data_IF_362656923995
#
_entry.id   IF_362656923995
#
_cell.length_a   1.000
_cell.length_b   1.000
_cell.length_c   1.000
_cell.angle_alpha   90.00
_cell.angle_beta   90.00
_cell.angle_gamma   90.00
#
_symmetry.space_group_name_H-M   'P 1'
#
loop_
_entity.id
_entity.type
_entity.pdbx_description
1 polymer ?
#
# COMPACT_ATOMS: atom_id res chain seq x y z
N UNK A 1 -22.17 4.46 -5.97
CA UNK A 1 -20.97 5.31 -5.36
C UNK A 1 -20.49 6.13 -6.31
N UNK A 2 -19.87 6.90 -5.75
CA UNK A 2 -18.98 8.09 -6.79
C UNK A 2 -17.81 7.81 -7.15
N UNK A 3 -17.05 6.94 -8.19
CA UNK A 3 -15.61 6.80 -7.93
C UNK A 3 -15.19 7.75 -8.46
N UNK A 4 -14.20 8.94 -7.29
CA UNK A 4 -13.48 9.72 -7.67
C UNK A 4 -12.63 9.22 -8.84
N UNK A 5 -11.94 9.80 -9.91
CA UNK A 5 -10.97 9.87 -10.40
C UNK A 5 -9.50 10.90 -10.50
N UNK A 6 -8.68 9.88 -10.94
CA UNK A 6 -7.48 11.47 -10.44
C UNK A 6 -7.77 12.60 -11.59
N UNK A 7 -8.11 12.05 -12.45
CA UNK A 7 -8.75 13.77 -13.65
C UNK A 7 -10.01 14.38 -12.35
N UNK A 8 -10.89 14.17 -11.78
CA UNK A 8 -11.88 14.72 -10.90
C UNK A 8 -11.43 15.79 -9.78
N UNK A 9 -10.77 15.37 -9.28
CA UNK A 9 -9.85 15.48 -8.22
C UNK A 9 -8.67 16.85 -8.48
N UNK A 10 -8.11 16.41 -9.63
CA UNK A 10 -7.66 17.71 -10.38
C UNK A 10 -8.32 18.69 -10.74
N UNK A 11 -9.13 18.40 -11.24
CA UNK A 11 -9.79 19.41 -12.17
C UNK A 11 -11.29 20.16 -11.26
N UNK A 12 -11.25 19.70 -10.12
CA UNK A 12 -11.21 20.11 -8.48
C UNK A 12 -10.79 21.29 -8.12
N UNK A 13 -9.68 21.05 -7.70
CA UNK A 13 -8.19 22.23 -7.09
C UNK A 13 -8.03 23.04 -8.19
N UNK A 14 -8.36 22.66 -9.58
CA UNK A 14 -7.84 23.77 -11.11
C UNK A 14 -8.77 24.55 -10.73
N UNK A 15 -10.49 24.13 -10.82
CA UNK A 15 -11.20 25.04 -10.40
C UNK A 15 -11.53 26.08 -9.49
N UNK A 16 -10.45 25.78 -8.64
CA UNK A 16 -9.87 26.93 -7.04
C UNK A 16 -8.96 27.17 -7.73
N UNK A 17 -8.08 27.39 -8.45
CA UNK A 17 -6.95 28.11 -8.83
C UNK A 17 -7.21 29.80 -8.90
N UNK A 18 -6.09 30.37 -8.01
CA UNK A 18 -6.39 32.04 -7.99
C UNK A 18 -6.55 32.60 -9.80
N UNK A 19 -6.16 31.94 -10.26
CA UNK A 19 -5.56 32.52 -11.95
C UNK A 19 -7.09 32.80 -12.39
N UNK A 20 -8.05 32.23 -12.06
CA UNK A 20 -9.36 32.01 -13.09
C UNK A 20 -10.32 32.99 -12.55
N UNK A 21 -10.00 33.94 -10.88
CA UNK A 21 -11.35 34.64 -10.03
C UNK A 21 -10.95 35.53 -9.86
N UNK A 22 -11.29 36.88 -10.50
CA UNK A 22 -11.67 38.14 -10.10
C UNK A 22 -11.96 38.47 -8.61
N UNK A 23 -10.71 38.33 -7.23
CA UNK A 23 -11.25 38.59 -5.84
C UNK A 23 -10.10 39.23 -5.20
N UNK A 24 -10.81 39.88 -4.15
CA UNK A 24 -10.34 40.86 -3.56
C UNK A 24 -8.79 40.75 -2.71
N UNK A 25 -8.18 41.60 -2.83
CA UNK A 25 -6.37 41.62 -2.08
C UNK A 25 -6.52 41.31 -0.59
N UNK A 26 -6.20 39.97 0.17
CA UNK A 26 -6.40 39.86 1.79
C UNK A 26 -7.65 38.47 2.03
N UNK A 27 -7.89 38.09 1.35
CA UNK A 27 -9.06 36.74 1.79
C UNK A 27 -7.56 35.73 2.27
N UNK A 28 -8.49 35.35 3.67
CA UNK A 28 -7.58 33.99 4.34
C UNK A 28 -8.27 33.17 5.18
N UNK A 29 -7.86 32.08 5.00
CA UNK A 29 -8.82 30.84 4.81
C UNK A 29 -8.78 29.60 3.45
N UNK A 30 -9.93 29.04 3.65
CA UNK A 30 -9.56 28.27 2.10
C UNK A 30 -10.42 27.88 1.74
N UNK A 31 -10.52 27.08 0.21
CA UNK A 31 -12.37 27.67 -0.49
C UNK A 31 -12.45 26.11 -1.02
N UNK A 32 -13.28 25.24 -0.74
CA UNK A 32 -13.31 23.92 -1.31
C UNK A 32 -14.76 23.82 -2.42
N UNK A 33 -14.47 22.71 -3.20
CA UNK A 33 -15.48 22.07 -3.73
C UNK A 33 -15.71 21.08 -3.21
N UNK A 34 -17.34 20.47 -2.83
CA UNK A 34 -17.82 19.31 -2.42
C UNK A 34 -17.36 17.95 -3.47
N UNK A 35 -16.78 16.90 -3.32
CA UNK A 35 -16.72 16.00 -4.16
C UNK A 35 -17.22 15.52 -3.71
N UNK A 36 -18.23 14.60 -2.27
CA UNK A 36 -18.78 13.90 -2.42
C UNK A 36 -19.29 13.98 -0.52
N UNK A 37 -20.28 12.72 -0.60
CA UNK A 37 -20.62 12.33 1.38
C UNK A 37 -20.87 11.23 1.72
N UNK A 38 -20.34 10.75 2.60
CA UNK A 38 -20.48 9.40 2.94
C UNK A 38 -20.71 8.80 4.39
N UNK A 39 -21.79 8.06 4.82
CA UNK A 39 -21.90 7.73 6.11
C UNK A 39 -21.56 9.37 6.98
N UNK A 40 -22.54 10.37 6.55
CA UNK A 40 -22.87 11.80 7.22
C UNK A 40 -21.60 12.64 6.72
N UNK A 41 -20.15 11.87 6.94
CA UNK A 41 -19.33 12.87 6.68
C UNK A 41 -19.30 13.47 5.10
N UNK A 42 -18.88 15.09 4.50
CA UNK A 42 -18.82 15.37 3.79
C UNK A 42 -16.87 15.86 3.43
N UNK A 43 -16.77 14.98 2.41
CA UNK A 43 -15.40 15.45 1.53
C UNK A 43 -15.15 16.76 0.75
N UNK A 44 -14.40 17.36 0.40
CA UNK A 44 -13.83 18.68 -0.12
C UNK A 44 -12.40 18.60 -1.02
N UNK A 45 -12.20 18.79 -1.76
CA UNK A 45 -10.95 19.50 -2.44
C UNK A 45 -11.22 20.88 -2.20
N UNK A 46 -10.08 21.42 -1.50
CA UNK A 46 -9.84 22.83 -1.29
C UNK A 46 -8.46 23.51 -1.70
N UNK A 47 -8.77 24.58 -1.90
CA UNK A 47 -7.22 25.28 -1.81
C UNK A 47 -7.55 26.62 -0.85
N UNK A 48 -5.96 26.64 -0.36
CA UNK A 48 -5.55 27.45 1.23
C UNK A 48 -5.15 29.00 0.84
N UNK A 49 -5.58 29.81 1.07
CA UNK A 49 -5.06 31.07 0.90
C UNK A 49 -4.74 31.63 2.01
N UNK A 50 -3.61 32.61 1.44
CA UNK A 50 -3.03 33.14 0.18
C UNK A 50 -1.97 31.94 -0.77
N UNK A 51 -1.56 30.53 0.46
CA UNK A 51 -0.78 29.85 0.06
C UNK A 51 -0.85 29.28 -1.75
N UNK A 52 -2.31 29.00 -2.04
CA UNK A 52 -2.39 28.36 -3.30
C UNK A 52 -2.19 26.72 -3.08
N UNK A 53 -2.36 26.49 -2.14
CA UNK A 53 -1.75 24.77 -2.41
C UNK A 53 -3.03 23.40 -1.98
N UNK A 54 -2.95 22.58 -2.61
CA UNK A 54 -4.23 21.86 -2.66
C UNK A 54 -4.33 21.23 -1.09
N UNK A 55 -5.64 20.95 -0.75
CA UNK A 55 -5.83 20.58 0.24
C UNK A 55 -6.67 18.96 -0.01
N UNK A 56 -7.26 18.57 0.94
CA UNK A 56 -8.43 17.50 1.10
C UNK A 56 -9.04 18.36 2.34
N UNK A 57 -10.41 17.80 2.82
CA UNK A 57 -11.29 18.85 3.87
C UNK A 57 -12.33 17.35 4.28
N UNK A 58 -12.21 16.92 5.42
CA UNK A 58 -12.64 16.13 5.99
C UNK A 58 -13.93 16.56 6.58
N UNK A 59 -15.54 16.88 6.54
CA UNK A 59 -16.18 17.37 7.35
C UNK A 59 -16.56 16.35 8.26
N UNK A 60 -16.62 15.93 9.59
CA UNK A 60 -17.48 15.03 10.15
C UNK A 60 -18.71 15.43 11.08
N UNK A 61 -19.89 15.12 10.75
CA UNK A 61 -21.44 15.30 11.71
C UNK A 61 -21.19 15.82 13.10
N UNK A 62 -20.44 15.27 13.66
CA UNK A 62 -20.08 15.72 15.10
C UNK A 62 -18.47 16.11 15.64
N UNK A 63 -18.09 16.91 16.32
CA UNK A 63 -17.26 17.20 17.15
C UNK A 63 -16.01 16.53 16.96
N UNK A 64 -14.73 16.00 16.50
CA UNK A 64 -13.62 15.62 16.48
C UNK A 64 -12.74 15.81 17.78
N UNK A 65 -12.28 14.88 19.13
CA UNK A 65 -11.78 14.36 19.85
C UNK A 65 -10.63 13.70 19.72
N UNK A 66 -9.50 14.40 18.65
CA UNK A 66 -8.38 14.11 18.35
C UNK A 66 -8.11 13.83 20.15
N UNK A 67 -7.29 12.72 20.93
CA UNK A 67 -6.69 12.72 22.23
C UNK A 67 -5.44 13.18 22.06
N UNK A 68 -4.61 12.90 23.10
CA UNK A 68 -3.09 13.90 23.07
C UNK A 68 -2.51 13.50 22.37
N UNK A 69 -3.45 12.79 21.68
CA UNK A 69 -1.92 12.01 19.95
C UNK A 69 -1.67 13.53 19.17
N UNK A 70 -0.28 13.90 18.54
CA UNK A 70 0.10 14.81 18.05
C UNK A 70 -0.84 14.44 15.96
N UNK A 71 -1.41 15.38 15.92
CA UNK A 71 -1.34 15.14 14.29
C UNK A 71 -0.42 14.83 13.06
N UNK A 72 -0.78 14.11 12.31
CA UNK A 72 0.19 13.83 11.05
C UNK A 72 0.97 15.20 10.20
N UNK A 73 2.41 15.31 10.56
CA UNK A 73 2.91 16.12 10.01
C UNK A 73 4.17 15.63 9.04
N UNK A 74 4.53 15.67 7.63
CA UNK A 74 5.87 15.78 7.39
C UNK A 74 5.96 16.71 6.51
N UNK A 75 7.33 16.35 5.69
CA UNK A 75 8.14 17.46 4.90
C UNK A 75 7.33 17.62 3.36
N UNK A 76 5.68 16.79 3.15
CA UNK A 76 4.81 16.70 1.84
C UNK A 76 3.82 17.69 2.22
N UNK A 77 3.62 16.73 3.32
CA UNK A 77 1.54 17.94 3.70
C UNK A 77 2.13 18.04 5.76
N UNK A 78 0.78 18.48 5.77
CA UNK A 78 0.32 18.97 7.17
C UNK A 78 -0.76 18.54 7.18
N UNK A 79 -1.19 18.18 8.85
CA UNK A 79 -2.46 17.65 8.95
C UNK A 79 -3.46 18.71 10.12
N UNK A 80 -4.61 19.46 10.04
CA UNK A 80 -4.83 20.85 10.75
C UNK A 80 -6.21 20.27 11.13
N UNK A 81 -6.53 20.68 12.20
CA UNK A 81 -8.18 20.85 12.43
C UNK A 81 -9.02 21.63 11.96
N UNK A 82 -9.70 21.90 11.50
CA UNK A 82 -10.62 22.92 10.86
C UNK A 82 -12.02 23.26 11.96
N UNK A 83 -12.58 24.28 12.20
CA UNK A 83 -14.00 24.57 12.21
C UNK A 83 -14.87 24.73 11.36
N UNK A 84 -15.40 24.30 11.18
CA UNK A 84 -16.39 24.98 10.09
C UNK A 84 -17.69 25.85 11.09
N UNK A 85 -17.67 26.81 10.84
CA UNK A 85 -18.83 27.96 10.95
C UNK A 85 -19.12 27.81 12.35
N UNK A 86 -19.63 28.39 13.30
CA UNK A 86 -19.86 27.97 14.66
C UNK A 86 -18.45 27.25 15.67
N UNK A 87 -17.48 27.60 15.57
CA UNK A 87 -16.14 27.03 16.39
C UNK A 87 -16.20 25.39 16.70
N UNK A 88 -16.95 24.58 15.67
CA UNK A 88 -17.22 23.14 15.88
C UNK A 88 -15.67 22.80 15.31
N UNK A 89 -14.93 21.99 16.25
CA UNK A 89 -13.84 21.33 15.79
C UNK A 89 -14.12 20.13 15.14
N UNK A 90 -15.39 20.20 14.19
CA UNK A 90 -15.30 19.06 13.26
C UNK A 90 -14.67 18.43 12.14
N UNK A 91 -14.14 19.22 11.31
CA UNK A 91 -13.25 19.05 10.34
C UNK A 91 -11.90 19.03 10.27
N UNK A 92 -11.00 17.67 9.63
CA UNK A 92 -10.00 17.57 9.54
C UNK A 92 -9.33 18.19 8.11
N UNK A 93 -8.13 19.13 7.94
CA UNK A 93 -7.91 19.37 6.58
C UNK A 93 -6.19 18.59 6.74
N UNK A 94 -6.21 18.27 5.20
CA UNK A 94 -4.78 17.73 4.53
C UNK A 94 -4.21 18.41 3.88
N UNK A 95 -3.58 18.99 3.73
CA UNK A 95 -2.85 20.06 2.87
C UNK A 95 -1.34 20.21 2.21
N UNK A 96 -1.07 20.07 1.36
CA UNK A 96 0.36 19.59 0.29
C UNK A 96 1.37 21.08 1.03
N UNK A 97 2.30 20.66 1.39
CA UNK A 97 3.50 21.41 1.80
C UNK A 97 3.94 21.98 0.24
N UNK A 98 4.75 23.02 0.54
CA UNK A 98 5.48 23.65 -0.41
C UNK A 98 6.64 22.84 -1.46
N UNK A 99 7.31 22.24 -0.55
CA UNK A 99 8.16 21.16 -0.35
C UNK A 99 7.69 19.35 -0.51
N UNK A 100 6.39 19.51 -0.80
CA UNK A 100 6.04 18.36 -1.76
C UNK A 100 5.67 18.28 -2.68
N UNK A 101 5.89 16.86 -3.46
CA UNK A 101 5.59 16.51 -5.17
C UNK A 101 3.71 16.27 -4.81
N UNK A 102 3.36 17.19 -6.00
CA UNK A 102 2.23 17.16 -6.11
C UNK A 102 1.27 16.21 -7.21
N UNK A 103 2.41 15.27 -7.44
CA UNK A 103 1.33 13.92 -7.85
C UNK A 103 1.17 13.05 -6.99
N UNK A 104 2.80 12.64 -5.84
CA UNK A 104 2.62 11.71 -4.68
C UNK A 104 1.00 11.89 -3.70
N UNK A 105 1.42 13.54 -3.50
CA UNK A 105 0.27 14.58 -2.37
C UNK A 105 -1.14 13.58 -3.60
N UNK A 106 -1.32 13.80 -4.69
CA UNK A 106 -2.63 13.23 -5.59
C UNK A 106 -2.85 12.01 -5.34
N UNK A 107 -1.90 11.20 -5.21
CA UNK A 107 -1.99 9.96 -5.47
C UNK A 107 -2.41 9.71 -3.79
N UNK A 108 -2.00 10.15 -2.86
CA UNK A 108 -2.10 10.08 -1.15
C UNK A 108 -3.49 10.37 -0.87
N UNK A 109 -4.08 11.82 -1.64
CA UNK A 109 -5.15 11.98 -1.42
C UNK A 109 -6.30 10.98 -1.96
N UNK A 110 -5.81 10.40 -3.23
CA UNK A 110 -7.43 9.36 -3.56
C UNK A 110 -7.14 8.17 -3.13
N UNK A 111 -6.10 7.37 -2.19
CA UNK A 111 -5.79 6.34 -1.65
C UNK A 111 -6.90 6.53 -0.62
N UNK A 112 -6.61 7.70 0.39
CA UNK A 112 -7.24 7.86 1.20
C UNK A 112 -8.93 7.50 0.91
N UNK A 113 -9.10 8.83 -0.30
CA UNK A 113 -10.52 8.88 -0.42
C UNK A 113 -11.08 7.28 -0.98
N UNK A 114 -10.74 6.46 -1.39
CA UNK A 114 -10.96 5.16 -1.77
C UNK A 114 -11.29 4.29 -0.89
N UNK A 115 -9.79 4.37 0.24
CA UNK A 115 -9.79 3.83 2.03
C UNK A 115 -10.98 3.83 2.47
N UNK A 116 -11.76 5.20 1.98
CA UNK A 116 -12.92 5.18 3.06
C UNK A 116 -13.97 4.97 2.47
N UNK A 117 -14.45 4.84 1.33
CA UNK A 117 -15.99 4.17 0.37
C UNK A 117 -16.27 3.20 0.95
N UNK A 118 -15.82 2.37 1.54
CA UNK A 118 -16.91 0.97 2.35
C UNK A 118 -16.86 1.07 3.74
N UNK A 119 -16.12 2.47 4.76
CA UNK A 119 -15.72 2.14 5.69
C UNK A 119 -17.18 3.00 6.94
N UNK A 120 -17.95 2.25 8.05
CA UNK A 120 -18.89 2.74 8.70
C UNK A 120 -18.40 3.94 9.70
N UNK A 121 -19.16 4.82 9.94
CA UNK A 121 -18.75 5.65 11.50
C UNK A 121 -19.20 4.37 12.47
N UNK A 122 -18.64 4.62 13.43
CA UNK A 122 -17.31 5.60 13.92
C UNK A 122 -16.25 5.65 13.37
N UNK A 123 -16.08 4.47 12.47
CA UNK A 123 -14.83 3.72 12.38
C UNK A 123 -13.69 4.82 11.23
N UNK A 124 -14.43 5.84 10.48
CA UNK A 124 -14.08 6.82 9.34
C UNK A 124 -13.16 7.19 10.03
N UNK A 125 -13.20 7.81 11.01
CA UNK A 125 -11.64 8.63 11.98
C UNK A 125 -10.56 8.24 11.86
N UNK A 126 -10.65 7.18 12.34
CA UNK A 126 -9.34 5.85 13.05
C UNK A 126 -8.83 5.98 11.56
N UNK A 127 -9.58 5.02 10.84
CA UNK A 127 -9.06 4.90 9.43
C UNK A 127 -8.61 5.87 8.64
N UNK A 128 -9.39 7.09 8.66
CA UNK A 128 -8.73 8.32 7.56
C UNK A 128 -6.97 8.36 8.33
N UNK A 129 -7.09 8.68 9.82
CA UNK A 129 -5.82 8.78 10.72
C UNK A 129 -4.30 7.42 10.17
N UNK A 130 -5.33 6.71 10.34
CA UNK A 130 -4.31 5.71 9.81
C UNK A 130 -3.47 5.47 8.38
N UNK A 131 -4.36 5.74 7.26
CA UNK A 131 -3.80 5.66 6.20
C UNK A 131 -3.28 7.20 6.44
N UNK A 132 -3.22 8.33 6.66
CA UNK A 132 -2.46 9.65 6.61
C UNK A 132 -0.99 8.95 7.42
N UNK A 133 -1.40 8.13 8.49
CA UNK A 133 -0.09 8.05 9.21
C UNK A 133 1.02 7.16 8.63
N UNK A 134 0.73 6.03 7.60
CA UNK A 134 1.23 5.29 6.63
C UNK A 134 2.02 6.34 5.46
N UNK A 135 1.20 6.83 5.18
CA UNK A 135 1.89 8.27 4.47
C UNK A 135 2.85 8.77 5.01
N UNK A 136 2.50 9.48 6.10
CA UNK A 136 3.74 10.26 7.11
C UNK A 136 4.74 9.27 7.31
N UNK A 137 4.76 8.18 7.70
CA UNK A 137 5.77 7.44 7.47
C UNK A 137 6.88 6.90 6.31
N UNK A 138 6.22 7.00 5.48
CA UNK A 138 6.94 7.03 3.81
C UNK A 138 7.44 7.88 3.80
N UNK A 139 6.89 9.45 3.64
CA UNK A 139 7.40 10.48 3.31
C UNK A 139 8.29 11.06 3.82
N UNK A 140 8.41 10.64 5.21
CA UNK A 140 9.97 10.71 6.36
C UNK A 140 10.98 9.88 5.49
N UNK A 141 11.09 8.77 4.58
CA UNK A 141 11.90 8.12 3.77
C UNK A 141 12.84 9.07 2.91
N UNK A 142 14.09 9.09 2.48
CA UNK A 142 14.76 9.43 1.44
C UNK A 142 14.19 8.46 0.53
N UNK A 143 14.09 9.73 -0.83
CA UNK A 143 13.50 8.81 -2.02
C UNK A 143 15.03 8.66 -2.49
N UNK A 144 15.14 7.68 -2.87
CA UNK A 144 16.29 7.04 -3.38
C UNK A 144 15.54 5.65 -4.03
N UNK A 145 16.43 5.86 -5.49
CA UNK A 145 16.22 4.38 -6.05
C UNK A 145 16.46 3.14 -4.93
N UNK A 146 15.42 1.79 -5.56
CA UNK A 146 15.62 0.70 -4.85
C UNK A 146 17.33 0.19 -4.80
N UNK A 147 17.54 0.04 -3.83
CA UNK A 147 18.63 -1.30 -3.85
C UNK A 147 18.55 -2.49 -4.89
N UNK A 148 19.68 -3.34 -5.13
CA UNK A 148 18.92 -4.56 -5.87
C UNK A 148 18.39 -5.18 -5.11
N UNK A 149 18.68 -5.55 -4.02
CA UNK A 149 18.06 -6.57 -2.29
C UNK A 149 16.31 -6.18 -2.69
N UNK A 150 16.11 -4.35 -2.58
CA UNK A 150 14.76 -4.23 -2.35
C UNK A 150 14.04 -4.76 -3.94
N UNK A 151 14.70 -4.51 -4.75
CA UNK A 151 13.90 -4.60 -6.63
C UNK A 151 13.75 -6.10 -6.73
N UNK A 152 14.50 -6.99 -6.12
CA UNK A 152 14.48 -8.51 -6.30
C UNK A 152 12.95 -8.48 -5.53
N UNK A 153 12.88 -8.13 -3.97
CA UNK A 153 11.88 -8.36 -3.59
C UNK A 153 10.66 -7.86 -3.87
N UNK A 154 10.48 -6.54 -4.08
CA UNK A 154 9.56 -6.11 -4.92
C UNK A 154 9.18 -6.97 -6.40
N UNK A 155 10.26 -7.40 -7.02
CA UNK A 155 9.75 -8.41 -8.19
C UNK A 155 9.43 -9.47 -7.82
N UNK A 156 9.45 -9.96 -6.58
CA UNK A 156 8.86 -10.97 -6.44
C UNK A 156 7.37 -10.91 -5.49
N UNK A 157 7.19 -10.48 -4.99
CA UNK A 157 6.05 -9.85 -4.33
C UNK A 157 5.01 -9.40 -5.61
N UNK A 158 5.51 -8.53 -6.95
CA UNK A 158 4.40 -8.12 -7.89
C UNK A 158 4.31 -9.39 -8.59
N UNK A 159 5.84 -10.67 -8.71
CA UNK A 159 5.25 -11.55 -9.57
C UNK A 159 4.17 -12.16 -8.93
N UNK A 160 4.13 -12.33 -7.37
CA UNK A 160 2.95 -13.26 -6.70
C UNK A 160 1.66 -12.51 -7.02
N UNK A 161 1.51 -11.11 -7.30
CA UNK A 161 0.27 -10.50 -7.21
C UNK A 161 -0.09 -10.47 -9.03
N UNK A 162 0.65 -10.63 -9.63
CA UNK A 162 0.19 -11.16 -11.45
C UNK A 162 0.11 -12.61 -11.48
N UNK A 163 0.25 -13.09 -10.79
CA UNK A 163 -0.21 -14.78 -10.35
C UNK A 163 -1.38 -15.18 -9.67
N UNK A 164 -1.43 -14.46 -8.58
CA UNK A 164 -3.11 -14.53 -8.20
C UNK A 164 -4.04 -13.91 -9.30
N UNK A 165 -3.68 -12.86 -9.80
CA UNK A 165 -4.47 -12.50 -11.06
C UNK A 165 -4.90 -13.02 -11.85
N UNK A 166 -3.94 -13.81 -12.25
CA UNK A 166 -3.69 -15.10 -13.26
C UNK A 166 -4.40 -16.44 -13.21
N UNK A 167 -4.36 -17.14 -11.78
CA UNK A 167 -5.41 -17.82 -11.23
C UNK A 167 -6.81 -17.47 -11.19
N UNK A 168 -7.20 -16.05 -11.14
CA UNK A 168 -8.52 -15.79 -11.28
C UNK A 168 -9.19 -15.06 -10.22
N UNK A 169 -8.32 -14.81 -9.13
CA UNK A 169 -8.67 -13.69 -8.28
C UNK A 169 -9.06 -12.45 -8.98
N UNK A 170 -10.28 -11.78 -8.64
CA UNK A 170 -10.60 -10.50 -8.95
C UNK A 170 -8.86 -9.48 -8.80
N UNK A 171 -8.91 -8.80 -9.86
CA UNK A 171 -7.64 -7.33 -9.64
C UNK A 171 -7.67 -6.54 -8.50
N UNK A 172 -9.26 -6.17 -7.95
CA UNK A 172 -9.74 -5.73 -7.05
C UNK A 172 -9.19 -6.36 -5.58
N UNK A 173 -9.18 -7.07 -5.49
CA UNK A 173 -9.47 -8.14 -4.11
C UNK A 173 -7.83 -8.69 -4.45
N UNK A 174 -7.04 -8.87 -5.12
CA UNK A 174 -5.70 -9.14 -5.33
C UNK A 174 -4.89 -8.13 -4.67
N UNK A 175 -5.06 -6.65 -5.21
CA UNK A 175 -4.66 -5.33 -4.79
C UNK A 175 -4.70 -5.34 -3.49
N UNK A 176 -6.00 -5.80 -3.04
CA UNK A 176 -6.45 -5.39 -1.66
C UNK A 176 -5.55 -6.52 -0.83
N UNK A 177 -5.48 -7.53 -1.19
CA UNK A 177 -5.08 -8.49 -0.65
C UNK A 177 -3.50 -8.13 -0.26
N UNK A 178 -2.55 -7.18 -1.06
CA UNK A 178 -1.09 -7.07 -1.33
C UNK A 178 -1.17 -5.81 -0.25
N UNK A 179 -0.73 -6.62 1.52
CA UNK A 179 -0.61 -5.65 2.40
C UNK A 179 1.04 -5.09 2.93
N UNK A 180 1.91 -5.98 2.38
CA UNK A 180 3.45 -6.04 2.46
C UNK A 180 3.65 -4.28 2.34
N UNK A 181 3.40 -3.88 1.22
CA UNK A 181 4.10 -2.71 1.32
C UNK A 181 3.00 -1.25 2.49
N UNK A 182 2.13 -1.87 3.19
CA UNK A 182 1.68 -0.67 4.00
C UNK A 182 2.06 -1.29 5.59
N UNK A 183 3.64 -1.82 5.64
CA UNK A 183 3.68 -2.63 6.73
C UNK A 183 2.88 -3.95 7.43
N UNK A 184 2.36 -4.73 6.52
CA UNK A 184 1.77 -5.50 6.32
C UNK A 184 3.18 -6.53 7.11
N UNK A 185 2.29 -7.30 8.48
CA UNK A 185 3.06 -8.20 8.95
C UNK A 185 3.67 -9.35 7.89
N UNK A 186 2.61 -9.87 6.99
CA UNK A 186 2.85 -10.39 5.91
C UNK A 186 3.00 -9.69 4.07
N UNK A 187 3.18 -10.10 3.65
CA UNK A 187 3.02 -10.01 2.12
C UNK A 187 1.77 -9.74 1.70
N UNK A 188 1.19 -10.94 1.75
CA UNK A 188 -0.43 -10.78 1.55
C UNK A 188 -1.48 -11.33 1.92
N UNK A 189 -2.61 -11.07 2.25
CA UNK A 189 -3.79 -11.49 3.37
C UNK A 189 -5.00 -11.57 2.95
N UNK A 190 -5.49 -12.53 2.76
CA UNK A 190 -6.99 -12.40 2.52
C UNK A 190 -7.78 -13.93 3.09
N UNK A 191 -9.32 -13.54 3.57
CA UNK A 191 -9.50 -13.78 4.76
C UNK A 191 -8.85 -13.80 6.05
N UNK A 192 -8.74 -15.90 6.47
CA UNK A 192 -8.09 -16.42 7.32
C UNK A 192 -6.78 -16.54 6.83
N UNK A 193 -6.12 -16.39 5.53
CA UNK A 193 -4.87 -16.86 4.75
C UNK A 193 -3.81 -15.64 4.35
N UNK A 194 -2.68 -16.19 4.59
CA UNK A 194 -1.65 -15.16 4.26
C UNK A 194 -0.68 -15.70 3.32
N UNK A 195 0.23 -15.14 3.09
CA UNK A 195 1.37 -15.16 2.19
C UNK A 195 2.66 -14.28 2.29
N UNK A 196 3.87 -15.04 2.70
CA UNK A 196 4.87 -14.26 2.64
C UNK A 196 6.22 -14.71 1.87
N UNK A 197 6.55 -13.68 0.92
CA UNK A 197 6.96 -14.04 -0.28
C UNK A 197 8.56 -14.05 0.31
N UNK A 198 9.37 -14.31 -0.17
CA UNK A 198 10.96 -14.49 -0.24
C UNK A 198 11.47 -14.73 -1.83
N UNK A 199 12.15 -13.85 -1.84
CA UNK A 199 13.00 -13.91 -2.98
C UNK A 199 14.54 -13.46 -3.32
N UNK A 200 15.08 -14.18 -4.50
CA UNK A 200 16.39 -14.75 -4.55
C UNK A 200 16.95 -14.59 -5.75
N UNK A 201 18.56 -14.00 -5.94
CA UNK A 201 18.92 -14.00 -7.55
C UNK A 201 20.55 -14.74 -7.18
N UNK A 202 20.82 -15.60 -5.73
CA UNK A 202 21.88 -16.72 -5.76
C UNK A 202 21.36 -18.27 -6.69
N UNK A 203 22.32 -18.39 -7.31
CA UNK A 203 22.56 -19.88 -7.82
C UNK A 203 22.25 -20.77 -6.78
N UNK A 204 22.76 -21.05 -6.02
CA UNK A 204 22.79 -22.16 -4.91
C UNK A 204 22.20 -21.46 -3.60
N UNK A 205 22.07 -22.32 -2.69
CA UNK A 205 20.96 -22.47 -1.53
C UNK A 205 19.76 -21.03 -1.68
N UNK A 206 18.98 -21.20 -0.73
CA UNK A 206 17.62 -20.24 -0.53
C UNK A 206 17.55 -19.94 0.81
N UNK A 207 18.80 -19.49 1.19
CA UNK A 207 18.77 -18.78 2.33
C UNK A 207 17.89 -17.43 2.63
N UNK A 208 16.96 -17.18 3.55
CA UNK A 208 15.94 -15.84 3.67
C UNK A 208 16.43 -15.38 4.83
N UNK A 209 15.54 -14.41 5.42
CA UNK A 209 16.15 -13.64 6.64
C UNK A 209 14.76 -13.27 7.06
N UNK A 210 14.21 -13.74 8.23
CA UNK A 210 13.08 -13.86 9.08
C UNK A 210 13.26 -12.68 10.04
N UNK A 211 12.34 -11.27 9.71
CA UNK A 211 12.87 -10.30 10.27
C UNK A 211 11.94 -9.92 11.88
N UNK A 212 11.35 -10.71 11.98
CA UNK A 212 10.46 -10.81 13.24
C UNK A 212 9.77 -12.00 13.80
N UNK A 213 9.68 -12.23 14.69
CA UNK A 213 8.92 -13.33 15.35
C UNK A 213 7.71 -13.78 14.89
N UNK A 214 6.57 -12.62 15.24
CA UNK A 214 5.36 -12.60 14.26
C UNK A 214 4.91 -13.35 13.04
N UNK A 215 6.43 -12.80 11.79
CA UNK A 215 6.12 -12.64 10.69
C UNK A 215 5.59 -14.48 10.51
N UNK A 216 5.96 -15.43 10.94
CA UNK A 216 5.86 -16.95 10.83
C UNK A 216 4.50 -17.11 11.90
N UNK A 217 4.51 -16.48 12.68
CA UNK A 217 3.36 -17.01 14.17
C UNK A 217 2.06 -16.51 13.59
N UNK A 218 1.34 -18.02 12.69
CA UNK A 218 0.22 -17.98 12.29
C UNK A 218 -0.72 -18.71 13.29
N UNK A 219 -1.82 -18.55 13.48
CA UNK A 219 -3.03 -18.58 14.63
C UNK A 219 -3.68 -20.24 14.26
N UNK A 220 -3.56 -20.38 13.02
CA UNK A 220 -4.25 -21.56 12.17
C UNK A 220 -2.92 -22.42 11.34
N UNK A 221 -2.34 -23.34 11.44
CA UNK A 221 -1.09 -24.11 10.64
C UNK A 221 -1.42 -24.54 9.69
N UNK A 222 -1.04 -24.20 8.25
CA UNK A 222 -1.16 -24.60 7.04
C UNK A 222 -2.17 -23.08 6.41
N UNK A 223 -2.82 -22.51 7.11
CA UNK A 223 -3.20 -21.04 6.59
C UNK A 223 -1.95 -19.50 6.69
N UNK A 224 -0.57 -19.78 6.44
CA UNK A 224 0.61 -18.96 6.08
C UNK A 224 1.27 -19.72 5.60
N UNK A 225 0.94 -19.22 4.20
CA UNK A 225 1.79 -19.74 2.86
C UNK A 225 3.61 -19.26 2.75
N UNK A 226 4.53 -19.63 3.22
CA UNK A 226 5.69 -19.22 2.46
C UNK A 226 6.19 -19.10 1.60
N UNK A 227 6.01 -18.35 0.64
CA UNK A 227 6.44 -18.93 -1.27
C UNK A 227 7.79 -18.14 -1.35
N UNK A 228 8.94 -19.14 -1.85
CA UNK A 228 10.14 -18.78 -2.49
C UNK A 228 10.30 -18.34 -3.90
N UNK A 229 10.71 -17.64 -4.38
CA UNK A 229 11.06 -17.47 -5.60
C UNK A 229 12.48 -16.90 -5.66
N UNK A 230 13.03 -17.86 -7.25
CA UNK A 230 13.86 -17.45 -7.46
C UNK A 230 14.45 -16.97 -9.11
N UNK A 231 14.97 -15.99 -9.14
CA UNK A 231 15.44 -15.15 -9.56
C UNK A 231 16.54 -15.35 -10.62
N UNK A 232 17.21 -15.55 -12.11
CA UNK A 232 17.93 -15.30 -13.09
C UNK A 232 18.34 -14.10 -13.53
N UNK A 233 19.44 -13.11 -13.09
CA UNK A 233 19.73 -12.36 -14.43
C UNK A 233 19.96 -12.30 -15.81
N UNK A 234 18.78 -12.80 -17.00
CA UNK A 234 18.62 -13.12 -18.27
C UNK A 234 17.79 -12.09 -19.10
N UNK A 235 18.28 -11.92 -20.52
CA UNK A 235 17.97 -10.96 -21.68
C UNK A 235 16.30 -11.19 -21.84
N UNK A 236 16.12 -12.54 -21.37
CA UNK A 236 14.60 -12.78 -21.71
C UNK A 236 13.29 -12.56 -20.58
N UNK A 237 14.03 -12.23 -19.34
CA UNK A 237 13.80 -11.80 -18.28
C UNK A 237 12.85 -10.36 -18.22
N UNK A 238 12.23 -10.52 -17.41
CA UNK A 238 11.56 -8.96 -17.00
C UNK A 238 12.21 -7.84 -16.32
N UNK A 239 11.74 -6.80 -16.51
CA UNK A 239 12.48 -5.49 -15.78
C UNK A 239 11.39 -5.19 -14.67
N UNK A 240 11.73 -4.67 -13.13
CA UNK A 240 10.82 -4.24 -12.69
C UNK A 240 9.44 -3.21 -13.54
N UNK A 241 10.28 -2.43 -13.99
CA UNK A 241 9.10 -1.20 -15.09
C UNK A 241 8.22 -2.47 -15.63
N UNK A 242 8.59 -3.31 -16.80
CA UNK A 242 7.93 -3.99 -17.17
C UNK A 242 6.92 -5.06 -16.39
N UNK A 243 6.81 -4.97 -15.45
CA UNK A 243 5.97 -5.83 -14.52
C UNK A 243 5.01 -4.91 -13.84
N UNK A 244 5.08 -3.94 -13.36
CA UNK A 244 4.19 -2.83 -13.31
C UNK A 244 3.72 -2.17 -14.19
N UNK A 245 4.49 -2.17 -15.33
CA UNK A 245 3.54 -1.72 -16.72
C UNK A 245 2.51 -3.01 -16.94
N UNK A 246 2.64 -3.91 -16.99
CA UNK A 246 1.64 -5.01 -16.99
C UNK A 246 0.49 -5.02 -15.90
N UNK A 247 0.72 -5.25 -14.74
CA UNK A 247 -0.14 -5.14 -13.84
C UNK A 247 -1.01 -3.83 -13.79
N UNK A 248 -0.49 -2.65 -14.45
CA UNK A 248 -1.20 -1.42 -14.28
C UNK A 248 -2.46 -1.56 -15.20
N UNK A 249 -1.97 -2.39 -16.80
CA UNK A 249 -2.61 -2.49 -17.39
C UNK A 249 -4.47 -3.54 -16.66
N UNK A 250 -3.59 -4.74 -16.15
CA UNK A 250 -4.72 -5.46 -15.39
C UNK A 250 -5.98 -4.55 -14.16
N UNK A 251 -5.33 -3.38 -14.24
CA UNK A 251 -6.33 -2.44 -13.61
C UNK A 251 -7.20 -1.79 -14.31
N UNK A 252 -7.07 -1.10 -15.47
CA UNK A 252 -7.52 -0.43 -16.54
C UNK A 252 -8.82 -0.70 -16.07
N UNK A 253 -9.84 0.66 -16.15
CA UNK A 253 -11.02 0.11 -15.98
C UNK A 253 -11.55 0.30 -14.60
N UNK A 254 -10.72 0.20 -13.31
CA UNK A 254 -11.07 0.20 -12.37
C UNK A 254 -10.08 1.42 -11.44
N UNK A 255 -10.43 2.25 -11.40
CA UNK A 255 -10.11 3.35 -10.80
C UNK A 255 -9.65 3.60 -9.49
N UNK A 256 -10.43 2.54 -8.65
CA UNK A 256 -10.17 2.67 -6.99
C UNK A 256 -8.50 1.39 -6.90
N UNK A 257 -8.76 -0.04 -7.60
CA UNK A 257 -7.62 -0.50 -7.65
C UNK A 257 -6.71 0.34 -8.12
N UNK A 258 -6.59 0.40 -9.18
CA UNK A 258 -5.53 1.41 -9.81
C UNK A 258 -4.77 2.33 -8.73
N UNK A 259 -5.48 2.98 -8.37
CA UNK A 259 -5.17 3.75 -7.18
C UNK A 259 -4.20 3.22 -6.35
N UNK A 260 -4.87 1.95 -5.46
CA UNK A 260 -4.23 1.41 -4.35
C UNK A 260 -3.26 0.89 -4.50
N UNK A 261 -3.54 0.35 -5.91
CA UNK A 261 -2.12 -0.54 -6.78
C UNK A 261 -0.85 1.18 -6.45
N UNK A 262 -0.92 1.99 -7.18
CA UNK A 262 0.03 3.44 -7.43
C UNK A 262 0.34 3.78 -5.69
N UNK A 263 -0.60 3.76 -4.63
CA UNK A 263 0.05 3.70 -3.60
C UNK A 263 0.68 2.73 -2.93
N UNK A 264 0.57 1.50 -3.39
CA UNK A 264 1.29 0.25 -2.66
C UNK A 264 2.37 0.88 -3.17
N UNK A 265 2.98 1.17 -4.64
CA UNK A 265 3.73 1.26 -5.37
C UNK A 265 5.11 2.51 -4.75
N UNK A 266 4.01 3.09 -4.28
CA UNK A 266 5.01 4.41 -3.45
C UNK A 266 5.55 3.77 -1.70
N UNK A 267 4.21 3.39 -1.38
CA UNK A 267 4.90 2.58 -0.18
C UNK A 267 6.07 1.26 0.16
N UNK A 268 6.17 0.70 -1.13
CA UNK A 268 7.48 -0.27 -1.65
C UNK A 268 8.66 0.69 -1.81
N UNK A 269 8.65 2.01 -2.21
CA UNK A 269 9.76 3.18 -2.53
C UNK A 269 9.86 2.76 -4.03
N UNK A 270 8.93 2.88 -5.00
CA UNK A 270 9.04 2.55 -6.69
C UNK A 270 8.49 4.10 -6.93
N UNK A 271 9.41 4.40 -8.06
CA UNK A 271 9.03 6.19 -8.34
C UNK A 271 9.40 6.04 -9.72
N UNK A 272 8.01 6.59 -10.59
CA UNK A 272 8.67 6.39 -11.89
C UNK A 272 9.65 7.55 -12.30
N UNK A 273 10.25 8.35 -11.72
CA UNK A 273 11.45 9.14 -11.37
C UNK A 273 12.88 8.37 -11.52
N UNK A 274 12.68 7.56 -10.74
CA UNK A 274 13.71 6.44 -10.86
C UNK A 274 13.91 5.08 -11.89
N UNK A 275 12.99 5.03 -12.77
CA UNK A 275 12.45 4.08 -13.45
C UNK A 275 13.89 3.53 -14.65
N UNK A 276 14.73 4.57 -14.84
CA UNK A 276 16.02 4.64 -15.42
C UNK A 276 17.01 3.53 -14.53
N UNK A 277 17.03 3.48 -13.27
CA UNK A 277 17.65 2.65 -12.73
C UNK A 277 17.29 0.98 -12.61
N UNK A 278 16.32 1.14 -13.05
CA UNK A 278 15.39 -0.30 -13.23
C UNK A 278 15.55 -1.13 -14.45
N UNK A 279 16.86 -1.02 -14.84
CA UNK A 279 17.12 -2.06 -16.38
C UNK A 279 17.10 -3.74 -16.07
N UNK A 280 17.20 -4.22 -15.06
CA UNK A 280 18.24 -5.50 -14.87
C UNK A 280 16.69 -6.72 -15.33
N UNK A 281 16.67 -7.06 -15.83
CA UNK A 281 15.81 -8.38 -16.39
C UNK A 281 16.19 -9.17 -15.42
N UNK A 282 15.12 -10.10 -15.15
CA UNK A 282 14.63 -11.09 -13.56
C UNK A 282 13.57 -11.54 -14.84
N UNK A 283 14.73 -13.35 -14.42
CA UNK A 283 13.73 -14.46 -15.13
C UNK A 283 13.64 -15.32 -14.17
N UNK A 284 12.26 -15.75 -13.87
CA UNK A 284 12.02 -16.65 -12.56
C UNK A 284 12.30 -17.76 -13.20
N UNK A 285 13.34 -18.57 -12.60
CA UNK A 285 13.52 -19.83 -12.51
C UNK A 285 13.05 -20.95 -11.63
N UNK A 286 13.21 -21.10 -10.62
CA UNK A 286 12.24 -21.73 -9.33
C UNK A 286 11.47 -20.79 -8.79
N UNK A 287 10.08 -21.46 -8.09
CA UNK A 287 8.89 -21.09 -7.73
C UNK A 287 8.12 -22.21 -6.81
N UNK A 288 8.32 -22.66 -5.51
CA UNK A 288 7.61 -22.99 -4.75
C UNK A 288 7.15 -22.19 -3.19
N UNK A 289 6.10 -23.20 -2.94
CA UNK A 289 5.76 -22.75 -1.53
C UNK A 289 5.68 -23.57 -0.57
N UNK A 290 5.96 -23.11 0.81
CA UNK A 290 5.71 -24.08 1.86
C UNK A 290 4.89 -23.48 2.98
N UNK A 291 3.74 -24.72 3.60
CA UNK A 291 2.87 -24.24 4.15
C UNK A 291 3.53 -24.27 5.46
N UNK A 292 3.12 -23.19 6.71
CA UNK A 292 3.65 -22.90 7.62
C UNK A 292 2.57 -23.86 8.49
N UNK A 293 3.55 -24.98 8.81
CA UNK A 293 2.70 -26.23 9.84
C UNK A 293 3.29 -26.41 10.82
N UNK A 294 2.52 -27.32 11.80
CA UNK A 294 3.08 -26.55 13.49
C UNK A 294 4.56 -27.30 13.95
N UNK A 295 5.03 -28.25 12.78
CA UNK A 295 6.55 -28.38 13.12
C UNK A 295 7.57 -27.67 11.89
N UNK A 296 6.89 -26.47 11.27
CA UNK A 296 8.11 -25.99 10.37
C UNK A 296 8.67 -25.08 11.18
N UNK A 297 10.33 -24.92 10.78
CA UNK A 297 11.48 -24.87 11.78
C UNK A 297 11.46 -22.89 11.91
N UNK A 298 10.46 -22.87 12.07
CA UNK A 298 10.18 -21.06 12.77
C UNK A 298 10.35 -20.99 14.17
N UNK A 299 10.90 -19.58 14.50
CA UNK A 299 10.52 -18.97 15.98
C UNK A 299 9.68 -18.17 15.87
N UNK A 300 8.93 -18.66 17.23
CA UNK A 300 7.87 -17.88 17.36
C UNK A 300 7.29 -17.49 18.70
N UNK A 301 6.60 -16.64 19.21
CA UNK A 301 6.48 -16.45 20.69
C UNK A 301 6.12 -17.89 21.57
N UNK A 302 5.60 -18.66 21.00
CA UNK A 302 5.19 -19.92 21.76
C UNK A 302 6.59 -20.82 22.25
N UNK A 303 7.71 -20.57 21.07
CA UNK A 303 8.59 -21.09 21.22
C UNK A 303 9.78 -21.13 21.99
N UNK A 304 9.59 -19.84 21.33
CA UNK A 304 11.30 -18.79 22.23
C UNK A 304 10.89 -18.97 23.52
N UNK A 305 12.44 -18.53 24.53
CA UNK A 305 12.19 -18.52 25.86
C UNK A 305 11.16 -17.23 26.44
N UNK A 306 10.43 -16.98 27.21
CA UNK A 306 9.56 -15.68 27.46
C UNK A 306 10.50 -14.66 27.92
N UNK A 307 11.46 -14.70 28.09
CA UNK A 307 12.37 -13.48 28.01
C UNK A 307 12.75 -12.59 26.69
N UNK A 308 12.69 -13.45 25.37
CA UNK A 308 13.01 -13.09 23.75
C UNK A 308 11.82 -12.14 23.74
N UNK A 309 12.38 -11.05 23.24
CA UNK A 309 11.07 -10.28 23.09
C UNK A 309 10.95 -10.22 21.53
N UNK A 310 12.00 -10.11 20.79
CA UNK A 310 12.51 -10.21 19.21
C UNK A 310 13.53 -10.91 18.96
N UNK A 311 12.91 -11.42 17.66
CA UNK A 311 14.79 -12.13 17.37
C UNK A 311 14.70 -11.97 15.19
N UNK A 312 15.73 -11.65 14.69
CA UNK A 312 15.99 -11.99 13.23
C UNK A 312 16.37 -12.99 13.11
N UNK A 313 16.31 -13.86 12.24
CA UNK A 313 16.96 -15.28 12.10
C UNK A 313 17.17 -15.31 10.62
N UNK A 314 17.71 -16.72 10.12
CA UNK A 314 18.11 -16.93 9.33
C UNK A 314 17.55 -18.59 8.64
N UNK A 315 16.88 -18.88 7.39
CA UNK A 315 16.39 -20.31 7.31
C UNK A 315 16.78 -20.91 6.04
N UNK A 316 17.36 -21.57 5.74
CA UNK A 316 18.09 -22.01 4.52
C UNK A 316 16.82 -23.05 4.15
N UNK A 317 16.54 -22.21 2.78
CA UNK A 317 14.71 -23.06 2.38
C UNK A 317 15.13 -23.81 1.62
N UNK A 318 16.18 -24.11 0.90
CA UNK A 318 16.61 -25.41 -0.16
C UNK A 318 16.20 -26.93 0.99
N UNK A 319 16.82 -26.88 1.71
CA UNK A 319 16.71 -27.99 2.51
C UNK A 319 14.83 -28.50 2.67
N UNK A 320 13.88 -27.70 2.41
CA UNK A 320 12.16 -27.74 2.63
C UNK A 320 12.11 -28.16 1.31
N UNK A 321 12.61 -27.49 0.28
CA UNK A 321 11.84 -28.07 -1.15
C UNK A 321 11.35 -29.02 -1.30
N UNK A 322 11.86 -30.36 -1.00
CA UNK A 322 11.68 -31.69 -0.99
C UNK A 322 9.62 -31.80 -0.23
N UNK A 323 9.43 -30.70 0.16
CA UNK A 323 8.23 -30.83 0.98
C UNK A 323 7.37 -29.47 0.88
N UNK A 324 8.12 -28.48 -0.34
CA UNK A 324 7.05 -27.42 -1.10
C UNK A 324 6.08 -28.18 -2.19
N UNK A 325 4.83 -27.54 -2.12
CA UNK A 325 3.83 -27.57 -2.85
C UNK A 325 3.76 -26.96 -3.80
N UNK A 326 3.34 -27.12 -5.14
CA UNK A 326 3.12 -26.30 -6.04
C UNK A 326 2.25 -25.00 -5.86
N UNK A 327 3.57 -24.19 -6.30
CA UNK A 327 3.50 -22.55 -6.44
C UNK A 327 1.88 -22.21 -6.96
N UNK A 328 1.70 -22.57 -7.92
CA UNK A 328 0.47 -21.67 -8.37
C UNK A 328 -0.82 -22.79 -8.18
N UNK A 329 -0.87 -23.90 -7.65
CA UNK A 329 -2.05 -24.33 -6.59
C UNK A 329 -1.97 -23.78 -5.50
N UNK A 330 -1.06 -23.41 -4.93
CA UNK A 330 -1.04 -22.62 -3.13
C UNK A 330 -1.73 -21.09 -3.43
N UNK A 331 -1.41 -20.36 -4.94
CA UNK A 331 -2.05 -19.13 -5.09
C UNK A 331 -3.30 -19.28 -5.62
N UNK A 332 -4.06 -20.62 -6.21
CA UNK A 332 -5.07 -20.89 -6.01
C UNK A 332 -6.29 -21.08 -4.92
N UNK A 333 -5.14 -21.74 -3.99
CA UNK A 333 -5.78 -22.52 -2.78
C UNK A 333 -5.80 -21.39 -1.76
N UNK A 334 -5.15 -20.09 -1.74
CA UNK A 334 -5.31 -18.57 -1.11
C UNK A 334 -6.63 -17.93 -1.47
N UNK A 335 -6.41 -17.98 -3.30
CA UNK A 335 -7.99 -17.45 -3.56
C UNK A 335 -9.20 -17.83 -3.35
N UNK A 336 -9.13 -18.88 -2.71
CA UNK A 336 -10.49 -19.71 -2.74
C UNK A 336 -10.91 -20.35 -4.08
N UNK A 337 -10.15 -20.85 -5.14
CA UNK A 337 -10.68 -20.77 -6.24
C UNK A 337 -10.46 -22.74 -6.51
N UNK A 338 -11.60 -23.30 -7.23
CA UNK A 338 -11.54 -25.23 -7.31
C UNK A 338 -9.93 -25.38 -8.40
N UNK A 339 -9.37 -26.25 -7.88
CA UNK A 339 -8.47 -26.64 -8.74
C UNK A 339 -8.31 -27.18 -9.78
N UNK A 340 -7.43 -26.59 -10.71
CA UNK A 340 -7.34 -26.72 -12.18
C UNK A 340 -7.84 -25.62 -12.61
N UNK A 341 -8.42 -24.24 -12.40
CA UNK A 341 -8.69 -23.28 -12.99
C UNK A 341 -7.22 -22.67 -14.08
N UNK A 342 -6.51 -23.08 -15.10
CA UNK A 342 -5.90 -22.69 -15.54
C UNK A 342 -5.85 -22.40 -16.66
#
# INVERSE_FOLDING_TARGET
MVRLSKDDLLAAWKALDRSQIDEQPGAQGWRGIRLFTHQGCSFHAGRRQPDNEEMLIVVFPHPLSPGSTALPSSKGFRVEMTGTEEGRQNGLMIRRQQTGNADVFTTMILDILHSLLNVSEPRLFETLLRRIRLWQAFMERDTRPLSHEEEVGVIGELTCLERLIESGLAPSTAVEAWVGPQHGLQDFELDERAIEVKSTTAEQGFCVTIHALEQLDWQRPGSLMLCGLRFSEHPTGATLNDLIYRLRQRFEGNAPAACLFEGSLCHVGYFTEHAEFYTRHFLLTEAFALPIEADFPALTHANVPLPVVSACYQLELQTLIPQAQNFNHCLSDFAGLPHGTY
#
